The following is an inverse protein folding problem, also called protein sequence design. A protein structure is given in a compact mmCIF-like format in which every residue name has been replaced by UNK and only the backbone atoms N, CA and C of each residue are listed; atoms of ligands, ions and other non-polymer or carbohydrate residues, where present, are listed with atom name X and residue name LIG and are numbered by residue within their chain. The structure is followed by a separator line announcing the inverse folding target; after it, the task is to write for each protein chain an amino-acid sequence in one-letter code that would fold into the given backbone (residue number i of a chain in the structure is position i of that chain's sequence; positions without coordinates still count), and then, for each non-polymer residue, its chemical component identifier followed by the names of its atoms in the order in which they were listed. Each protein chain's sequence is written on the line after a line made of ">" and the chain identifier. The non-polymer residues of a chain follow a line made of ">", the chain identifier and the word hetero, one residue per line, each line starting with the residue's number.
data_IF_093068972765
#
_entry.id   IF_093068972765
#
_cell.length_a   1.000
_cell.length_b   1.000
_cell.length_c   1.000
_cell.angle_alpha   90.00
_cell.angle_beta   90.00
_cell.angle_gamma   90.00
#
_symmetry.space_group_name_H-M   'P 1'
#
loop_
_entity.id
_entity.type
_entity.pdbx_description
1 polymer ?
#
# COMPACT_ATOMS: atom_id res chain seq x y z
N UNK A 1 21.64 21.38 -15.01
CA UNK A 1 20.84 20.70 -13.83
C UNK A 1 19.37 21.88 -13.60
N UNK A 2 18.60 20.94 -13.65
CA UNK A 2 16.98 21.62 -13.60
C UNK A 2 16.44 22.08 -12.33
N UNK A 3 15.82 22.52 -12.05
CA UNK A 3 14.93 23.09 -10.48
C UNK A 3 14.22 22.40 -10.25
N UNK A 4 13.74 21.88 -9.23
CA UNK A 4 12.44 21.52 -8.35
C UNK A 4 12.09 22.17 -7.79
N UNK A 5 10.82 22.43 -7.65
CA UNK A 5 10.03 22.76 -7.01
C UNK A 5 9.97 22.73 -5.13
N UNK A 6 10.84 23.34 -4.29
CA UNK A 6 10.63 23.28 -3.19
C UNK A 6 9.92 23.12 -2.17
N UNK A 7 8.63 23.55 -1.98
CA UNK A 7 7.76 23.56 -1.11
C UNK A 7 6.78 24.91 -1.85
N UNK A 8 5.33 24.73 -1.37
CA UNK A 8 4.37 25.81 -1.42
C UNK A 8 4.09 26.75 -0.28
N UNK A 9 4.28 27.77 -0.41
CA UNK A 9 3.98 28.73 0.94
C UNK A 9 2.52 29.13 1.01
N UNK A 10 2.19 29.29 2.13
CA UNK A 10 0.61 29.56 3.27
C UNK A 10 1.24 30.54 3.60
N UNK A 11 0.67 32.09 3.59
CA UNK A 11 0.28 32.62 4.57
C UNK A 11 -0.81 32.76 5.25
N UNK A 12 -0.38 32.87 6.84
CA UNK A 12 -0.96 32.59 7.96
C UNK A 12 -1.08 33.73 9.14
N UNK A 13 -1.76 33.31 9.94
CA UNK A 13 -1.36 34.27 11.85
C UNK A 13 -0.42 33.81 12.87
N UNK A 14 -0.68 32.17 12.54
CA UNK A 14 -0.14 31.30 13.28
C UNK A 14 0.42 30.28 12.82
N UNK A 15 1.25 30.15 12.11
CA UNK A 15 2.61 29.09 11.53
C UNK A 15 1.91 27.76 12.06
N UNK A 16 2.33 27.86 13.19
CA UNK A 16 2.12 26.47 14.19
C UNK A 16 1.20 25.69 14.47
N UNK A 17 0.17 27.17 14.76
CA UNK A 17 -1.44 26.11 14.86
C UNK A 17 -2.24 25.81 13.14
N UNK A 18 -1.54 26.63 12.32
CA UNK A 18 -2.13 26.11 11.05
C UNK A 18 -1.51 24.81 10.48
N UNK A 19 -0.34 24.72 11.00
CA UNK A 19 0.88 23.57 10.24
C UNK A 19 -0.04 22.23 11.06
N UNK A 20 -0.27 22.07 12.82
CA UNK A 20 -1.32 21.42 13.27
C UNK A 20 -2.17 20.96 12.77
N UNK A 21 -3.05 21.66 11.77
CA UNK A 21 -4.55 21.33 10.91
C UNK A 21 -4.14 20.50 10.54
N UNK A 22 -3.19 21.13 9.04
CA UNK A 22 -2.66 20.29 8.06
C UNK A 22 -1.76 19.21 8.29
N UNK A 23 -1.04 19.04 9.53
CA UNK A 23 -0.61 18.21 9.73
C UNK A 23 -1.54 16.80 10.11
N UNK A 24 -2.74 16.92 10.37
CA UNK A 24 -4.00 16.23 10.90
C UNK A 24 -4.68 15.83 9.14
N UNK A 25 -4.62 16.51 8.49
CA UNK A 25 -5.57 16.46 7.26
C UNK A 25 -4.54 15.66 6.14
N UNK A 26 -3.02 15.43 6.25
CA UNK A 26 -2.12 15.05 5.46
C UNK A 26 -1.30 14.03 6.40
N UNK A 27 -1.64 13.56 7.32
CA UNK A 27 -0.62 12.35 7.84
C UNK A 27 0.63 12.83 8.23
N UNK A 28 1.35 13.86 8.06
CA UNK A 28 2.38 13.78 8.68
C UNK A 28 2.86 15.02 9.43
N UNK A 29 3.84 14.66 10.41
CA UNK A 29 4.27 15.82 11.56
C UNK A 29 5.00 17.09 10.77
N UNK A 30 4.82 18.19 11.51
CA UNK A 30 5.98 19.29 11.56
C UNK A 30 7.04 18.67 11.76
N UNK A 31 7.95 19.84 11.50
CA UNK A 31 9.42 19.49 12.02
C UNK A 31 9.57 19.49 13.07
N UNK A 32 10.86 18.87 13.84
CA UNK A 32 10.89 18.30 15.12
C UNK A 32 11.09 19.92 15.87
N UNK A 33 11.86 20.92 14.99
CA UNK A 33 12.49 22.25 15.37
C UNK A 33 10.83 23.38 15.40
N UNK A 34 10.40 22.81 14.36
CA UNK A 34 8.84 23.92 14.26
C UNK A 34 8.16 23.92 15.98
N UNK A 35 8.55 25.63 16.63
CA UNK A 35 7.63 25.57 17.90
C UNK A 35 6.91 26.33 17.84
N UNK A 36 5.26 26.32 18.82
CA UNK A 36 4.76 27.46 19.02
C UNK A 36 5.50 28.69 18.90
N UNK A 37 5.25 29.87 18.27
CA UNK A 37 5.28 31.08 18.58
C UNK A 37 6.46 31.33 17.12
N UNK A 38 7.10 30.26 16.74
CA UNK A 38 7.71 30.83 15.60
C UNK A 38 7.25 31.14 14.48
N UNK A 39 8.12 32.15 13.03
CA UNK A 39 7.27 33.12 12.27
C UNK A 39 7.04 32.08 11.22
N UNK A 40 7.47 30.23 11.58
CA UNK A 40 7.03 29.59 10.10
C UNK A 40 6.97 28.25 10.68
N UNK A 41 6.34 27.13 9.98
CA UNK A 41 6.28 25.90 10.28
C UNK A 41 6.42 25.16 8.84
N UNK A 42 6.67 23.54 8.79
CA UNK A 42 7.46 23.16 7.66
C UNK A 42 6.91 21.64 7.60
N UNK A 43 5.73 21.57 6.95
CA UNK A 43 5.35 20.20 6.67
C UNK A 43 5.61 19.52 5.15
N UNK A 44 6.26 18.32 5.52
CA UNK A 44 6.63 17.24 4.51
C UNK A 44 6.10 15.73 4.07
N UNK A 45 5.40 15.77 3.59
CA UNK A 45 5.27 14.17 2.69
C UNK A 45 5.95 14.05 1.70
N UNK A 46 5.98 12.54 1.18
CA UNK A 46 6.26 12.17 0.14
C UNK A 46 6.36 12.62 -1.29
N UNK A 47 5.17 13.29 -1.62
CA UNK A 47 4.91 14.24 -2.29
C UNK A 47 5.22 15.55 -2.34
N UNK A 48 5.00 16.14 -1.28
CA UNK A 48 4.65 17.63 -1.30
C UNK A 48 5.32 18.81 -0.06
N UNK A 49 5.53 19.60 -0.12
CA UNK A 49 6.56 20.13 0.98
C UNK A 49 5.19 21.61 1.15
N UNK A 50 5.05 22.05 2.17
CA UNK A 50 4.02 23.04 2.72
C UNK A 50 4.31 23.89 3.77
N UNK A 51 4.97 25.12 3.47
CA UNK A 51 5.61 26.05 4.90
C UNK A 51 4.57 27.33 4.71
N UNK A 52 3.98 26.73 6.15
CA UNK A 52 3.39 28.01 6.61
C UNK A 52 4.00 29.24 7.31
N UNK A 53 3.85 30.68 6.76
CA UNK A 53 4.98 31.92 6.97
C UNK A 53 3.59 32.36 7.88
N UNK A 54 4.46 33.04 9.02
CA UNK A 54 3.59 34.03 9.80
C UNK A 54 3.31 35.43 9.09
N UNK A 55 2.46 36.28 8.74
CA UNK A 55 1.83 37.68 8.45
C UNK A 55 1.44 38.27 9.13
N UNK A 56 1.40 39.67 9.29
CA UNK A 56 0.70 40.50 10.49
C UNK A 56 -0.67 40.51 9.87
N UNK A 57 -0.90 40.42 8.83
CA UNK A 57 -2.75 40.13 8.42
C UNK A 57 -3.38 39.08 7.87
N UNK A 58 -4.37 38.80 8.56
CA UNK A 58 -5.15 37.62 7.65
C UNK A 58 -5.48 37.72 6.36
N UNK A 59 -5.97 36.95 5.88
CA UNK A 59 -6.28 36.78 4.12
C UNK A 59 -7.53 37.63 3.84
N UNK A 60 -7.39 38.22 3.12
CA UNK A 60 -8.49 39.46 2.74
C UNK A 60 -9.23 38.99 0.94
N UNK A 61 -8.34 38.04 0.42
CA UNK A 61 -8.41 37.71 -0.72
C UNK A 61 -8.07 36.73 -0.98
N UNK A 62 -9.00 36.01 -2.41
CA UNK A 62 -8.94 34.34 -2.71
C UNK A 62 -7.70 33.73 -3.19
N UNK A 63 -7.01 32.32 -2.37
CA UNK A 63 -5.77 32.20 -3.11
C UNK A 63 -5.84 32.13 -4.68
N UNK A 64 -5.04 32.25 -4.86
CA UNK A 64 -4.34 32.60 -6.43
C UNK A 64 -3.67 31.22 -7.02
N UNK A 65 -3.74 30.29 -6.25
CA UNK A 65 -2.66 28.82 -6.32
C UNK A 65 -3.77 28.23 -5.40
N UNK A 66 -4.67 26.86 -6.04
CA UNK A 66 -5.20 25.66 -5.56
C UNK A 66 -4.20 24.43 -5.10
N UNK A 67 -4.48 24.16 -3.73
CA UNK A 67 -4.31 23.01 -3.16
C UNK A 67 -5.27 22.08 -3.46
N UNK A 68 -4.93 21.12 -4.24
CA UNK A 68 -6.14 19.76 -4.30
C UNK A 68 -5.71 18.71 -3.61
N UNK A 69 -6.45 18.61 -2.49
CA UNK A 69 -6.40 16.82 -1.53
C UNK A 69 -7.30 16.34 -2.15
N UNK A 70 -6.05 15.06 -2.22
CA UNK A 70 -7.53 13.50 -2.51
C UNK A 70 -7.21 12.48 -1.40
N UNK A 71 -8.28 11.91 -1.14
CA UNK A 71 -8.31 10.87 0.17
C UNK A 71 -8.14 9.75 -0.58
N UNK A 72 -7.06 9.19 0.45
CA UNK A 72 -6.60 7.60 0.27
C UNK A 72 -7.26 6.74 0.04
N UNK A 73 -7.76 6.14 1.42
CA UNK A 73 -8.43 5.09 2.45
C UNK A 73 -10.23 5.65 2.32
N UNK A 74 -10.78 7.00 2.03
CA UNK A 74 -12.31 6.86 2.19
C UNK A 74 -12.72 7.73 1.46
N UNK A 75 -14.12 8.29 1.08
CA UNK A 75 -14.45 8.59 0.04
C UNK A 75 -14.31 10.22 0.19
N UNK A 76 -14.54 10.94 -1.12
CA UNK A 76 -14.70 12.43 -0.46
C UNK A 76 -15.47 13.09 0.27
N UNK A 77 -16.61 12.37 0.21
CA UNK A 77 -17.41 12.84 1.28
C UNK A 77 -17.72 12.73 3.06
N UNK A 78 -17.28 11.20 3.19
CA UNK A 78 -16.05 10.77 3.96
C UNK A 78 -14.92 11.92 5.08
N UNK A 79 -14.44 11.96 3.96
CA UNK A 79 -13.33 13.47 4.35
C UNK A 79 -13.57 14.66 4.43
N UNK A 80 -14.55 15.02 3.45
CA UNK A 80 -15.10 16.21 3.53
C UNK A 80 -15.38 16.30 5.14
N UNK A 81 -16.43 15.55 6.02
CA UNK A 81 -16.85 15.39 7.23
C UNK A 81 -16.02 15.58 7.90
N UNK A 82 -14.78 14.92 8.06
CA UNK A 82 -13.50 14.66 8.87
C UNK A 82 -13.11 15.81 8.66
N UNK A 83 -12.41 16.32 7.89
CA UNK A 83 -12.50 17.87 7.87
C UNK A 83 -13.07 19.16 8.27
N UNK A 84 -13.96 19.21 7.89
CA UNK A 84 -15.23 19.87 9.15
C UNK A 84 -14.98 19.70 10.45
N UNK A 85 -15.12 18.10 10.92
CA UNK A 85 -14.78 18.41 12.27
C UNK A 85 -13.29 18.75 12.81
N UNK A 86 -12.31 18.92 12.16
CA UNK A 86 -11.09 19.47 12.32
C UNK A 86 -10.77 20.93 11.98
N UNK A 87 -12.30 21.61 11.74
CA UNK A 87 -12.26 22.97 12.00
C UNK A 87 -12.26 23.59 10.31
N UNK A 88 -12.61 22.79 9.06
CA UNK A 88 -12.58 23.13 8.11
C UNK A 88 -14.40 23.82 7.88
N UNK A 89 -13.98 24.58 6.99
CA UNK A 89 -15.30 24.96 6.25
C UNK A 89 -15.57 25.29 5.08
N UNK A 90 -16.86 24.83 5.33
CA UNK A 90 -17.28 24.52 3.60
C UNK A 90 -17.63 25.77 2.65
N UNK A 91 -16.80 25.98 1.42
CA UNK A 91 -17.24 27.23 0.81
C UNK A 91 -17.70 27.64 -0.33
N UNK A 92 -17.61 26.02 -1.17
CA UNK A 92 -18.12 26.19 -2.45
C UNK A 92 -18.47 24.80 -2.65
N UNK A 93 -19.31 24.31 -3.13
CA UNK A 93 -19.87 22.92 -2.99
C UNK A 93 -20.32 22.40 -5.11
N UNK A 94 -19.25 21.96 -5.65
CA UNK A 94 -19.05 22.09 -6.68
C UNK A 94 -19.16 20.25 -7.33
N UNK A 95 -19.60 19.52 -6.25
CA UNK A 95 -19.62 17.81 -6.63
C UNK A 95 -21.23 17.81 -7.41
N UNK A 96 -21.03 16.83 -8.25
CA UNK A 96 -22.51 16.54 -8.93
C UNK A 96 -22.92 15.33 -8.59
N UNK A 97 -24.31 15.34 -9.48
CA UNK A 97 -25.16 13.82 -9.52
C UNK A 97 -24.09 12.90 -9.57
N UNK A 98 -22.96 12.59 -10.54
CA UNK A 98 -22.16 12.04 -11.23
C UNK A 98 -21.49 11.38 -10.67
N UNK A 99 -21.37 11.54 -9.95
CA UNK A 99 -20.18 11.71 -8.77
C UNK A 99 -19.24 12.54 -8.75
N UNK A 100 -18.77 13.01 -10.25
CA UNK A 100 -17.71 14.13 -10.12
C UNK A 100 -17.84 15.38 -9.55
N UNK A 101 -16.73 16.05 -9.45
CA UNK A 101 -16.47 17.67 -8.77
C UNK A 101 -15.51 17.17 -7.75
N UNK A 102 -15.97 18.71 -6.92
CA UNK A 102 -14.59 18.71 -5.69
C UNK A 102 -15.55 19.20 -4.74
N UNK A 103 -15.21 19.40 -3.77
CA UNK A 103 -15.77 20.79 -2.80
C UNK A 103 -14.93 21.27 -1.98
N UNK A 104 -14.49 22.81 -2.18
CA UNK A 104 -13.85 23.65 -1.80
C UNK A 104 -14.09 23.60 -0.53
N UNK A 105 -13.28 23.61 0.19
CA UNK A 105 -13.31 23.75 2.12
C UNK A 105 -12.25 25.32 1.91
N UNK A 106 -11.91 26.34 3.53
CA UNK A 106 -10.97 26.79 3.86
C UNK A 106 -10.82 25.86 5.52
N UNK A 107 -9.53 26.26 5.54
CA UNK A 107 -8.94 25.92 6.65
C UNK A 107 -9.20 26.86 7.61
N UNK A 108 -8.62 26.57 8.94
CA UNK A 108 -8.96 27.55 10.35
C UNK A 108 -8.22 29.02 9.96
N UNK A 109 -7.74 29.66 8.93
CA UNK A 109 -7.02 31.00 8.73
C UNK A 109 -7.88 31.28 7.52
N UNK A 110 -8.63 30.45 6.99
CA UNK A 110 -9.61 30.81 5.89
C UNK A 110 -9.01 30.61 4.10
N UNK A 111 -7.89 29.94 4.25
CA UNK A 111 -7.26 29.42 3.06
C UNK A 111 -8.17 28.18 2.64
N UNK A 112 -8.20 28.43 1.05
CA UNK A 112 -8.76 27.92 0.13
C UNK A 112 -8.19 26.57 0.05
N UNK A 113 -8.91 25.50 -0.45
CA UNK A 113 -7.94 23.59 -0.86
C UNK A 113 -9.50 23.20 -1.32
N UNK A 114 -9.16 22.53 -2.19
CA UNK A 114 -10.07 21.67 -2.77
C UNK A 114 -10.44 20.01 -2.52
N UNK A 115 -11.37 19.46 -2.35
CA UNK A 115 -11.43 17.99 -1.32
C UNK A 115 -12.01 17.05 -2.68
N UNK A 116 -11.24 16.57 -3.73
CA UNK A 116 -11.23 15.04 -4.82
C UNK A 116 -11.72 14.09 -4.43
N UNK A 117 -12.52 13.36 -5.85
CA UNK A 117 -12.74 11.88 -5.21
C UNK A 117 -11.61 11.34 -4.76
N UNK A 118 -11.50 10.08 -4.34
CA UNK A 118 -10.73 9.32 -3.79
C UNK A 118 -10.31 8.79 -5.01
N UNK A 119 -8.78 8.25 -5.40
CA UNK A 119 -8.47 7.44 -6.51
C UNK A 119 -10.02 6.09 -6.92
N UNK A 120 -10.67 5.53 -5.64
CA UNK A 120 -11.23 4.82 -5.62
C UNK A 120 -12.55 4.92 -6.06
N UNK A 121 -13.24 6.27 -5.94
CA UNK A 121 -14.55 6.55 -6.66
C UNK A 121 -13.82 6.97 -8.34
N UNK A 122 -12.61 8.07 -8.42
CA UNK A 122 -12.47 8.15 -10.20
C UNK A 122 -12.36 7.04 -10.81
N UNK A 123 -11.58 5.60 -10.03
CA UNK A 123 -11.65 4.85 -11.02
C UNK A 123 -12.92 3.73 -11.67
N UNK A 124 -14.11 3.88 -10.37
CA UNK A 124 -15.09 3.34 -10.48
C UNK A 124 -16.01 4.15 -11.61
N UNK A 125 -16.00 5.71 -11.24
CA UNK A 125 -16.35 6.66 -12.24
C UNK A 125 -16.17 6.29 -13.95
N UNK A 126 -14.96 5.97 -14.08
CA UNK A 126 -14.08 5.36 -15.60
C UNK A 126 -14.67 4.43 -15.88
N UNK A 127 -15.04 3.66 -15.15
CA UNK A 127 -15.06 1.90 -15.17
C UNK A 127 -13.75 1.38 -15.53
N UNK A 128 -12.72 1.66 -14.53
CA UNK A 128 -11.40 1.52 -15.02
C UNK A 128 -11.29 0.51 -13.37
N UNK A 129 -10.16 -0.24 -13.59
CA UNK A 129 -9.88 -1.09 -12.10
C UNK A 129 -8.93 0.40 -11.55
N UNK A 130 -8.33 -0.24 -10.27
CA UNK A 130 -7.42 1.06 -9.28
C UNK A 130 -6.20 -0.22 -9.75
N UNK A 131 -5.20 0.51 -9.88
CA UNK A 131 -3.84 -0.66 -9.89
C UNK A 131 -2.93 -1.20 -8.91
N UNK A 132 -2.57 -2.32 -8.86
CA UNK A 132 -1.79 -2.56 -7.67
C UNK A 132 -0.47 -1.68 -7.73
N UNK A 133 0.18 -1.22 -7.08
CA UNK A 133 0.91 -0.40 -6.34
C UNK A 133 2.34 -0.81 -5.93
N UNK A 134 3.53 -0.01 -5.73
CA UNK A 134 4.31 -0.16 -4.77
C UNK A 134 4.44 -0.16 -3.37
N UNK A 135 2.80 0.89 -3.28
CA UNK A 135 2.37 1.52 -1.91
C UNK A 135 2.01 0.36 -1.17
N UNK A 136 1.32 -0.48 -2.04
CA UNK A 136 0.30 -1.75 -1.79
C UNK A 136 1.05 -2.88 -1.03
N UNK A 137 2.15 -2.72 -2.27
CA UNK A 137 3.42 -4.17 -1.74
C UNK A 137 3.83 -3.61 -0.53
N UNK A 138 4.41 -2.10 0.09
CA UNK A 138 4.56 -1.85 1.19
C UNK A 138 3.87 -2.01 2.84
N UNK A 139 2.63 -1.75 1.88
CA UNK A 139 1.17 -1.40 2.92
C UNK A 139 1.12 -3.14 3.68
N UNK A 140 1.20 -4.05 2.47
CA UNK A 140 1.14 -5.24 2.86
C UNK A 140 1.80 -6.49 3.84
N UNK A 141 3.14 -5.63 3.33
CA UNK A 141 4.42 -6.55 3.89
C UNK A 141 4.46 -5.79 5.29
N UNK A 142 4.02 -4.58 6.07
CA UNK A 142 3.93 -3.31 6.98
C UNK A 142 2.71 -4.32 7.90
N UNK A 143 1.65 -4.59 7.41
CA UNK A 143 0.87 -4.84 8.56
C UNK A 143 1.35 -6.64 8.43
N UNK A 144 1.68 -7.24 7.98
CA UNK A 144 1.98 -9.06 7.95
C UNK A 144 3.31 -8.35 9.16
N UNK A 145 4.12 -7.60 8.81
CA UNK A 145 5.32 -8.25 9.98
C UNK A 145 4.84 -7.33 11.03
N UNK A 146 3.88 -5.89 11.38
CA UNK A 146 3.31 -6.03 12.58
C UNK A 146 2.29 -6.96 13.29
N UNK A 147 1.85 -7.41 12.52
CA UNK A 147 0.60 -9.00 13.22
C UNK A 147 1.40 -10.02 13.58
N UNK A 148 2.44 -10.42 12.83
CA UNK A 148 3.57 -11.04 13.06
C UNK A 148 4.44 -11.06 14.10
N UNK A 149 5.13 -9.90 14.54
CA UNK A 149 5.62 -9.25 15.65
C UNK A 149 5.13 -9.62 17.20
N UNK A 150 4.13 -10.04 16.96
CA UNK A 150 2.89 -10.31 17.73
C UNK A 150 3.09 -11.37 18.37
N UNK A 151 3.38 -12.61 17.85
CA UNK A 151 3.31 -13.86 17.72
C UNK A 151 4.59 -14.40 19.17
N UNK A 152 4.15 -15.81 19.62
CA UNK A 152 4.91 -16.15 20.50
C UNK A 152 6.28 -16.83 20.31
N UNK A 153 7.63 -16.53 20.96
CA UNK A 153 8.84 -16.73 20.21
C UNK A 153 9.35 -18.37 20.19
N UNK A 154 8.17 -19.11 20.99
CA UNK A 154 8.68 -20.73 21.08
C UNK A 154 7.69 -20.48 20.17
N UNK A 155 6.88 -20.38 18.74
CA UNK A 155 5.94 -21.19 18.16
C UNK A 155 6.21 -20.99 16.60
N UNK A 156 8.18 -20.58 16.01
CA UNK A 156 7.97 -20.36 15.07
C UNK A 156 8.39 -21.99 14.15
N UNK A 157 8.56 -22.73 14.82
CA UNK A 157 9.16 -24.17 14.00
C UNK A 157 7.72 -25.23 14.46
N UNK A 158 6.56 -24.23 14.71
CA UNK A 158 5.03 -25.04 14.17
C UNK A 158 4.34 -24.83 12.94
N UNK A 159 3.83 -25.68 12.33
CA UNK A 159 3.46 -25.90 10.83
C UNK A 159 2.29 -24.38 11.15
N UNK A 160 2.62 -23.70 10.05
CA UNK A 160 1.68 -22.69 9.39
C UNK A 160 0.35 -22.66 8.99
N UNK A 161 -0.49 -22.98 9.86
CA UNK A 161 -1.87 -22.88 9.45
C UNK A 161 -2.15 -24.97 9.04
N UNK A 162 -2.57 -25.02 7.84
CA UNK A 162 -2.39 -26.41 7.12
C UNK A 162 -1.28 -26.29 6.39
N UNK A 163 -0.35 -25.70 6.38
CA UNK A 163 0.80 -26.08 5.91
C UNK A 163 1.79 -27.20 6.65
N UNK A 164 2.78 -28.17 5.58
CA UNK A 164 3.58 -28.59 6.17
C UNK A 164 4.63 -28.31 6.17
N UNK A 165 5.09 -26.50 5.96
CA UNK A 165 6.02 -25.68 6.58
C UNK A 165 6.12 -25.14 8.03
N UNK A 166 7.49 -25.20 8.50
CA UNK A 166 7.15 -24.27 9.76
C UNK A 166 6.85 -22.63 9.59
N UNK A 167 6.57 -22.04 10.76
CA UNK A 167 6.04 -20.74 10.29
C UNK A 167 7.53 -20.08 9.92
N UNK A 168 8.31 -20.26 10.79
CA UNK A 168 9.60 -19.68 9.94
C UNK A 168 9.93 -20.16 8.59
N UNK A 169 9.63 -20.88 7.83
CA UNK A 169 9.87 -21.49 6.31
C UNK A 169 8.92 -20.94 5.31
N UNK A 170 7.69 -20.46 6.19
CA UNK A 170 7.08 -20.07 5.32
C UNK A 170 7.07 -18.33 5.28
N UNK A 171 7.75 -17.55 6.21
CA UNK A 171 8.25 -16.43 6.09
C UNK A 171 9.09 -16.27 5.39
N UNK A 172 10.27 -17.55 5.37
CA UNK A 172 11.64 -17.15 4.53
C UNK A 172 11.00 -17.53 2.62
N UNK A 173 10.06 -18.37 2.53
CA UNK A 173 9.72 -18.48 1.24
C UNK A 173 9.14 -17.12 0.62
N UNK A 174 7.93 -16.58 1.42
CA UNK A 174 7.56 -15.02 1.45
C UNK A 174 8.49 -14.11 1.09
N UNK A 175 9.31 -14.03 1.87
CA UNK A 175 10.78 -13.19 1.62
C UNK A 175 11.62 -13.66 0.39
N UNK A 176 11.57 -15.10 0.25
CA UNK A 176 12.18 -15.12 -1.14
C UNK A 176 11.16 -14.99 -2.18
N UNK A 177 9.95 -15.08 -2.26
CA UNK A 177 8.79 -14.51 -3.35
C UNK A 177 8.89 -13.16 -3.76
N UNK A 178 8.70 -12.38 -2.95
CA UNK A 178 8.90 -10.96 -2.34
C UNK A 178 10.47 -10.13 -2.51
N UNK A 179 11.56 -11.08 -3.02
CA UNK A 179 13.19 -11.24 -3.44
C UNK A 179 12.90 -11.41 -5.39
N UNK A 180 12.79 -12.88 -5.35
CA UNK A 180 12.13 -12.98 -6.97
C UNK A 180 11.97 -12.83 -7.66
N UNK A 181 10.55 -11.66 -6.96
CA UNK A 181 9.89 -10.64 -8.24
C UNK A 181 10.53 -9.46 -8.46
N UNK A 182 10.93 -8.92 -7.36
CA UNK A 182 11.95 -7.94 -7.68
C UNK A 182 13.57 -8.61 -8.65
N UNK A 183 14.04 -8.69 -8.28
CA UNK A 183 15.02 -9.17 -8.81
C UNK A 183 14.98 -9.69 -10.44
N UNK A 184 13.55 -10.46 -10.73
CA UNK A 184 12.94 -10.65 -12.22
C UNK A 184 12.99 -9.75 -13.07
N UNK A 185 12.67 -7.98 -12.33
CA UNK A 185 12.60 -6.82 -13.17
C UNK A 185 13.55 -6.38 -13.05
N UNK A 186 14.84 -6.80 -12.43
CA UNK A 186 16.24 -6.47 -12.43
C UNK A 186 16.84 -6.14 -13.67
N UNK A 187 16.97 -6.96 -14.69
CA UNK A 187 17.88 -7.07 -15.46
C UNK A 187 17.82 -5.57 -16.44
N UNK A 188 18.55 -5.49 -17.30
CA UNK A 188 18.15 -4.35 -18.77
C UNK A 188 17.32 -4.73 -19.74
N UNK A 189 17.44 -6.29 -19.45
CA UNK A 189 16.31 -6.61 -20.75
C UNK A 189 15.61 -8.55 -19.63
N UNK A 190 15.29 -8.21 -19.22
CA UNK A 190 13.99 -9.12 -18.42
C UNK A 190 13.93 -10.46 -19.11
N UNK A 191 14.12 -11.62 -18.47
CA UNK A 191 14.11 -13.00 -19.17
C UNK A 191 12.52 -13.05 -19.23
N UNK A 192 11.71 -13.58 -20.58
CA UNK A 192 10.06 -14.35 -20.49
C UNK A 192 9.81 -15.28 -20.67
N UNK A 193 10.92 -16.48 -20.60
CA UNK A 193 10.86 -17.78 -20.53
C UNK A 193 11.34 -18.60 -19.07
N UNK A 194 12.12 -17.69 -18.77
CA UNK A 194 13.04 -18.03 -17.51
C UNK A 194 12.93 -17.30 -16.20
N UNK A 195 12.64 -18.11 -14.92
CA UNK A 195 13.27 -17.24 -13.55
C UNK A 195 15.00 -16.49 -13.93
N UNK A 196 15.03 -15.49 -13.22
CA UNK A 196 16.46 -15.27 -13.58
C UNK A 196 17.50 -16.08 -11.92
N UNK A 197 19.03 -16.37 -13.08
CA UNK A 197 19.39 -17.63 -12.62
C UNK A 197 20.00 -17.26 -11.01
N UNK A 198 19.50 -16.75 -10.15
CA UNK A 198 19.89 -17.82 -8.55
C UNK A 198 19.31 -19.00 -8.63
N UNK A 199 20.25 -19.18 -7.22
CA UNK A 199 20.51 -20.35 -7.07
C UNK A 199 19.70 -20.67 -5.94
N UNK A 200 18.76 -21.67 -6.37
CA UNK A 200 17.91 -22.09 -5.15
C UNK A 200 17.95 -23.83 -4.69
N UNK A 201 17.61 -23.78 -2.88
CA UNK A 201 18.03 -24.59 -2.06
C UNK A 201 16.94 -24.84 -1.45
N UNK A 202 16.51 -26.10 -1.01
CA UNK A 202 16.06 -26.40 0.34
C UNK A 202 16.40 -26.42 1.62
N UNK A 203 16.47 -25.92 2.50
CA UNK A 203 17.00 -26.68 3.71
C UNK A 203 16.76 -27.56 4.10
N UNK A 204 15.68 -28.01 4.14
CA UNK A 204 15.49 -29.33 3.97
C UNK A 204 14.58 -30.31 3.05
N UNK A 205 14.45 -31.77 3.49
CA UNK A 205 13.50 -32.81 2.58
C UNK A 205 12.27 -31.80 2.45
N UNK A 206 11.39 -31.65 1.67
CA UNK A 206 10.00 -30.95 1.56
C UNK A 206 10.18 -29.87 1.82
N UNK A 207 11.10 -29.31 2.47
CA UNK A 207 10.39 -27.69 3.06
C UNK A 207 10.41 -26.83 1.79
N UNK A 208 10.37 -25.29 1.55
CA UNK A 208 10.70 -24.56 0.48
C UNK A 208 12.11 -24.20 -0.25
N UNK A 209 12.18 -24.41 -1.52
CA UNK A 209 13.26 -23.87 -1.81
C UNK A 209 13.63 -22.38 -2.02
N UNK A 210 14.79 -21.75 -1.52
CA UNK A 210 14.94 -20.39 -1.69
C UNK A 210 16.05 -20.29 -2.18
N UNK A 211 16.04 -18.74 -2.43
CA UNK A 211 17.48 -18.05 -3.12
C UNK A 211 17.79 -17.27 -1.90
N UNK A 212 17.37 -16.81 -1.01
CA UNK A 212 17.34 -15.61 0.32
C UNK A 212 16.52 -16.72 1.55
N UNK A 213 17.30 -16.30 2.44
CA UNK A 213 17.03 -17.37 4.03
C UNK A 213 17.54 -16.23 5.02
N UNK A 214 16.73 -16.60 6.04
CA UNK A 214 17.03 -15.37 7.43
C UNK A 214 17.69 -15.97 8.24
N UNK A 215 19.13 -15.65 9.61
CA UNK A 215 19.93 -16.19 9.83
C UNK A 215 18.91 -16.07 11.15
N UNK A 216 18.65 -17.61 11.41
CA UNK A 216 18.42 -18.50 12.50
C UNK A 216 18.86 -17.59 14.15
N UNK A 217 20.01 -17.24 13.97
CA UNK A 217 20.37 -16.65 15.26
C UNK A 217 20.12 -15.43 15.65
N UNK A 218 19.52 -14.50 14.87
CA UNK A 218 18.65 -13.22 14.63
C UNK A 218 17.22 -13.37 15.43
N UNK A 219 16.72 -14.49 15.10
CA UNK A 219 15.34 -15.36 16.05
C UNK A 219 14.35 -14.26 14.66
N UNK A 220 13.11 -14.52 15.46
CA UNK A 220 12.00 -13.91 15.01
C UNK A 220 11.66 -12.25 14.54
N UNK A 221 12.57 -11.30 14.84
CA UNK A 221 12.72 -9.81 14.78
C UNK A 221 13.31 -10.00 13.06
N UNK A 222 14.47 -10.76 13.47
CA UNK A 222 15.97 -10.68 12.10
C UNK A 222 15.20 -11.61 11.24
N UNK A 223 14.29 -12.40 11.17
CA UNK A 223 13.20 -12.92 10.11
C UNK A 223 12.11 -12.17 9.53
N UNK A 224 11.61 -11.50 10.59
CA UNK A 224 10.77 -10.05 10.14
C UNK A 224 10.97 -8.91 9.42
N UNK A 225 12.91 -8.57 9.83
CA UNK A 225 13.31 -7.75 9.08
C UNK A 225 14.00 -7.96 7.65
N UNK A 226 13.95 -9.31 7.48
CA UNK A 226 14.27 -10.13 6.10
C UNK A 226 13.51 -9.90 5.04
N UNK A 227 11.99 -10.25 5.58
CA UNK A 227 10.73 -10.08 5.13
C UNK A 227 10.08 -8.56 4.50
N UNK A 228 10.48 -7.63 5.33
CA UNK A 228 11.11 -6.27 5.09
C UNK A 228 11.37 -5.50 4.48
N UNK A 229 13.02 -6.48 4.06
CA UNK A 229 13.95 -5.78 3.32
C UNK A 229 13.89 -6.32 2.16
N UNK A 230 12.75 -7.50 1.63
CA UNK A 230 12.48 -8.16 0.64
C UNK A 230 11.10 -7.13 0.09
N UNK A 231 10.40 -7.04 0.87
CA UNK A 231 9.43 -6.55 0.88
C UNK A 231 9.77 -4.72 -0.01
N UNK A 232 10.46 -3.68 0.88
CA UNK A 232 11.31 -2.82 0.27
C UNK A 232 12.12 -3.11 -1.18
N UNK A 233 13.07 -4.11 -1.30
CA UNK A 233 13.26 -4.18 -3.02
C UNK A 233 11.82 -4.33 -3.65
N UNK A 234 10.78 -5.56 -3.32
CA UNK A 234 10.32 -5.43 -4.93
C UNK A 234 9.21 -3.82 -4.54
N UNK A 235 9.15 -3.38 -3.35
CA UNK A 235 8.29 -2.09 -3.77
C UNK A 235 9.44 -1.19 -4.61
N UNK A 236 10.70 -1.18 -4.42
CA UNK A 236 11.42 -0.32 -5.11
C UNK A 236 11.52 -0.53 -6.76
N UNK A 237 11.77 -2.26 -6.74
CA UNK A 237 11.63 -2.24 -8.63
C UNK A 237 10.09 -1.97 -8.77
N UNK A 238 9.11 -2.20 -8.52
CA UNK A 238 7.88 -1.86 -9.16
C UNK A 238 7.78 -0.46 -9.50
N UNK A 239 8.53 0.43 -8.21
CA UNK A 239 8.22 1.93 -8.59
C UNK A 239 9.08 2.31 -9.75
N UNK A 240 10.12 1.61 -9.97
CA UNK A 240 11.27 2.41 -10.53
C UNK A 240 11.35 1.68 -12.59
N UNK A 241 10.17 0.67 -12.24
CA UNK A 241 10.64 -0.12 -13.93
C UNK A 241 9.61 0.28 -14.13
N UNK A 242 9.47 0.66 -15.57
CA UNK A 242 8.58 0.90 -17.06
C UNK A 242 7.71 0.37 -16.59
N UNK A 243 6.52 0.69 -17.02
CA UNK A 243 5.03 -0.16 -16.84
C UNK A 243 4.98 -1.11 -17.87
N UNK A 244 5.71 -0.86 -19.28
CA UNK A 244 6.00 -1.53 -20.44
C UNK A 244 6.96 -2.95 -20.27
N UNK A 245 7.94 -2.99 -19.20
CA UNK A 245 8.67 -3.91 -18.69
C UNK A 245 7.86 -4.78 -18.47
N UNK A 246 8.17 -6.04 -19.39
CA UNK A 246 7.70 -7.89 -19.15
C UNK A 246 8.54 -8.50 -18.86
N UNK A 247 8.40 -9.40 -17.85
CA UNK A 247 9.16 -10.66 -17.15
C UNK A 247 8.59 -11.58 -16.93
N UNK A 248 9.14 -13.05 -17.30
CA UNK A 248 8.73 -14.43 -16.53
C UNK A 248 8.14 -14.38 -15.32
N UNK A 249 7.50 -15.24 -15.27
CA UNK A 249 6.91 -16.19 -14.21
C UNK A 249 6.37 -17.20 -14.49
N UNK A 250 6.07 -18.42 -13.70
CA UNK A 250 5.46 -19.56 -13.70
C UNK A 250 4.35 -19.75 -14.01
N UNK A 251 3.66 -18.11 -13.76
CA UNK A 251 2.06 -18.10 -14.41
C UNK A 251 2.13 -17.57 -15.37
N UNK A 252 2.79 -17.19 -16.03
CA UNK A 252 2.65 -16.71 -17.43
C UNK A 252 3.77 -15.17 -17.28
N UNK A 253 4.10 -14.67 -18.08
CA UNK A 253 4.71 -13.29 -18.26
C UNK A 253 3.91 -12.00 -17.98
N UNK A 254 5.04 -11.35 -16.74
CA UNK A 254 4.28 -10.53 -16.22
C UNK A 254 4.61 -9.28 -16.30
N UNK A 255 4.31 -7.70 -15.90
CA UNK A 255 4.72 -6.98 -15.82
C UNK A 255 4.82 -6.37 -14.23
N UNK A 256 5.61 -4.88 -14.18
CA UNK A 256 5.57 -4.65 -12.51
C UNK A 256 4.67 -4.73 -11.86
N UNK A 257 3.69 -3.80 -12.09
CA UNK A 257 2.05 -4.32 -11.50
C UNK A 257 2.01 -5.50 -11.23
N UNK A 258 1.59 -6.36 -12.19
CA UNK A 258 1.41 -8.43 -12.03
C UNK A 258 2.66 -8.33 -10.70
N UNK A 259 3.12 -8.36 -10.88
CA UNK A 259 4.76 -8.64 -9.59
C UNK A 259 4.27 -7.44 -8.55
N UNK A 260 4.00 -6.78 -8.20
CA UNK A 260 2.84 -5.80 -7.32
C UNK A 260 2.08 -6.61 -6.84
N UNK A 261 0.89 -7.49 -7.65
CA UNK A 261 -0.34 -7.97 -7.06
C UNK A 261 0.55 -9.22 -6.68
N UNK A 262 1.64 -10.14 -7.18
CA UNK A 262 2.01 -11.48 -6.90
C UNK A 262 2.28 -11.07 -5.46
N UNK A 263 3.22 -10.26 -4.87
CA UNK A 263 3.67 -9.61 -3.87
C UNK A 263 2.70 -9.71 -3.00
N UNK A 264 2.08 -8.60 -3.28
CA UNK A 264 1.04 -8.30 -2.31
C UNK A 264 -0.13 -10.07 -1.95
N UNK A 265 -0.52 -10.73 -3.15
CA UNK A 265 -1.69 -11.42 -2.56
C UNK A 265 -0.74 -12.84 -1.48
N UNK A 266 0.64 -13.16 -2.47
CA UNK A 266 1.48 -13.94 -1.49
C UNK A 266 1.19 -13.64 0.01
N UNK A 267 1.91 -12.22 0.08
CA UNK A 267 1.54 -11.67 1.76
C UNK A 267 0.80 -12.05 2.14
N UNK A 268 -0.48 -11.70 1.76
CA UNK A 268 -1.52 -11.84 2.36
C UNK A 268 -2.29 -13.03 2.44
N UNK A 269 -1.79 -13.66 1.87
CA UNK A 269 -2.63 -15.25 1.96
C UNK A 269 -1.30 -16.50 3.00
N UNK A 270 -0.18 -15.97 2.62
CA UNK A 270 0.33 -17.08 3.67
C UNK A 270 1.26 -15.83 4.99
N UNK A 271 0.58 -14.80 5.17
CA UNK A 271 -0.06 -14.20 6.85
C UNK A 271 -1.22 -14.59 7.06
N UNK A 272 -2.24 -15.47 6.31
CA UNK A 272 -3.37 -15.96 6.86
C UNK A 272 -2.65 -17.14 7.32
N UNK A 273 -2.34 -18.01 7.14
CA UNK A 273 -1.79 -19.12 7.13
C UNK A 273 -0.98 -19.50 8.27
N UNK A 274 0.07 -18.32 8.10
CA UNK A 274 1.19 -18.08 9.50
C UNK A 274 0.37 -17.65 10.81
N UNK A 275 -0.81 -16.79 10.55
CA UNK A 275 -1.70 -16.44 12.04
C UNK A 275 -2.26 -17.56 12.71
N UNK A 276 -2.98 -18.10 11.67
CA UNK A 276 -3.72 -19.48 12.22
C UNK A 276 -2.85 -20.50 13.24
N UNK A 277 -0.92 -20.78 12.26
CA UNK A 277 -0.20 -21.87 12.80
C UNK A 277 0.12 -20.87 14.39
N UNK A 278 0.46 -19.59 14.46
CA UNK A 278 0.78 -18.97 15.75
C UNK A 278 -0.48 -18.60 16.63
N UNK A 279 -1.35 -18.66 16.23
CA UNK A 279 -2.49 -18.46 17.02
C UNK A 279 -3.00 -17.01 17.05
N UNK A 280 -2.66 -15.94 16.15
CA UNK A 280 -3.16 -14.52 15.78
C UNK A 280 -4.56 -14.40 14.92
N UNK A 281 -4.81 -13.15 15.00
CA UNK A 281 -6.16 -13.29 14.36
C UNK A 281 -5.14 -12.20 13.35
N UNK A 282 -6.37 -12.17 11.89
CA UNK A 282 -5.53 -11.73 11.09
C UNK A 282 -7.00 -11.27 10.26
N UNK A 283 -7.00 -10.39 9.42
CA UNK A 283 -7.83 -9.90 8.48
C UNK A 283 -7.52 -8.40 7.87
N UNK A 284 -6.95 -8.55 5.76
CA UNK A 284 -6.11 -7.50 5.41
C UNK A 284 -7.20 -6.76 5.14
N UNK A 285 -7.15 -5.32 4.46
CA UNK A 285 -7.87 -4.34 4.52
C UNK A 285 -8.43 -4.75 3.32
N UNK A 286 -9.92 -5.11 3.15
CA UNK A 286 -10.89 -5.09 1.93
C UNK A 286 -10.59 -4.84 0.29
N UNK A 287 -9.93 -3.11 0.55
CA UNK A 287 -9.61 -2.39 -0.70
C UNK A 287 -8.24 -3.26 -1.21
N UNK A 288 -7.31 -3.98 -0.24
CA UNK A 288 -6.10 -4.29 -1.13
C UNK A 288 -6.83 -5.80 -1.73
N UNK A 289 -7.31 -6.67 -1.07
CA UNK A 289 -8.08 -7.62 -1.48
C UNK A 289 -8.90 -7.19 -2.89
N UNK A 290 -9.70 -6.36 -3.16
CA UNK A 290 -9.98 -6.33 -4.53
C UNK A 290 -9.11 -5.52 -5.34
N UNK A 291 -8.21 -4.92 -5.17
CA UNK A 291 -6.80 -4.95 -6.62
C UNK A 291 -6.24 -5.66 -6.73
N UNK A 292 -5.91 -6.79 -5.79
CA UNK A 292 -5.83 -7.98 -6.30
C UNK A 292 -6.25 -8.70 -7.16
N UNK A 293 -7.64 -9.10 -6.96
CA UNK A 293 -8.20 -9.72 -7.15
C UNK A 293 -8.69 -8.85 -8.66
N UNK A 294 -8.93 -7.84 -8.99
CA UNK A 294 -9.16 -7.53 -10.28
C UNK A 294 -8.20 -7.50 -11.16
N UNK A 295 -6.72 -7.41 -10.40
CA UNK A 295 -5.66 -7.90 -10.97
C UNK A 295 -5.43 -8.83 -11.51
N UNK A 296 -5.66 -10.00 -10.92
CA UNK A 296 -4.71 -11.42 -10.99
C UNK A 296 -5.64 -12.61 -11.34
N UNK A 297 -7.09 -11.94 -10.95
CA UNK A 297 -8.58 -13.00 -10.98
C UNK A 297 -9.84 -12.86 -11.26
N UNK A 298 -9.74 -12.79 -12.95
CA UNK A 298 -10.55 -11.80 -13.48
C UNK A 298 -12.34 -12.11 -13.20
N UNK A 299 -12.04 -13.59 -13.13
CA UNK A 299 -13.01 -14.55 -12.86
C UNK A 299 -13.71 -14.85 -11.41
N UNK A 300 -13.36 -13.88 -10.37
CA UNK A 300 -13.69 -13.23 -8.87
C UNK A 300 -14.86 -12.73 -8.97
N UNK A 301 -16.39 -12.73 -8.21
CA UNK A 301 -16.87 -12.60 -7.70
C UNK A 301 -17.05 -11.29 -7.40
N UNK A 302 -17.73 -10.30 -8.28
CA UNK A 302 -17.60 -8.87 -7.35
C UNK A 302 -17.91 -8.78 -6.41
N UNK A 303 -19.23 -9.35 -6.03
CA UNK A 303 -19.92 -9.31 -4.29
C UNK A 303 -19.16 -10.09 -3.22
N UNK A 304 -19.42 -9.26 -2.33
CA UNK A 304 -19.42 -10.30 -0.74
C UNK A 304 -18.09 -9.49 -0.43
N UNK A 305 -17.22 -9.92 0.99
CA UNK A 305 -15.90 -9.45 1.67
C UNK A 305 -14.90 -10.23 0.45
N UNK A 306 -14.37 -9.12 0.30
CA UNK A 306 -13.38 -9.13 -0.60
C UNK A 306 -11.75 -9.89 -0.08
N UNK A 307 -12.01 -10.35 1.09
CA UNK A 307 -11.10 -10.82 1.59
C UNK A 307 -11.77 -12.98 1.58
N UNK A 308 -12.64 -12.44 2.10
CA UNK A 308 -13.54 -14.23 1.85
C UNK A 308 -13.28 -14.42 0.14
N UNK A 309 -13.50 -13.60 -0.32
CA UNK A 309 -13.18 -13.88 -2.11
C UNK A 309 -12.13 -14.28 -2.31
N UNK A 310 -11.02 -13.45 -1.95
CA UNK A 310 -9.33 -13.98 -2.28
C UNK A 310 -8.75 -15.23 -1.46
N UNK A 311 -9.58 -15.54 -0.03
CA UNK A 311 -9.20 -16.99 0.18
C UNK A 311 -10.00 -17.99 -0.39
N UNK A 312 -10.98 -17.77 -1.04
CA UNK A 312 -11.41 -18.47 -2.25
C UNK A 312 -11.11 -18.60 -3.21
N UNK A 313 -10.50 -17.75 -3.67
CA UNK A 313 -9.41 -18.00 -5.24
C UNK A 313 -8.57 -18.26 -5.23
N UNK A 314 -7.57 -18.27 -4.09
CA UNK A 314 -6.61 -19.37 -4.19
C UNK A 314 -6.85 -20.11 -2.61
N UNK A 315 -7.87 -21.19 -3.06
CA UNK A 315 -8.15 -22.61 -2.39
C UNK A 315 -8.30 -22.41 -0.95
N UNK A 316 -7.98 -21.55 0.47
CA UNK A 316 -7.98 -21.73 1.03
C UNK A 316 -9.53 -21.48 1.53
N UNK A 317 -10.13 -20.99 1.71
CA UNK A 317 -11.65 -21.07 1.88
C UNK A 317 -12.77 -21.33 0.72
N UNK A 318 -14.07 -21.84 1.60
CA UNK A 318 -15.06 -22.21 1.23
C UNK A 318 -15.97 -20.62 0.47
N UNK A 319 -16.91 -20.38 -0.67
CA UNK A 319 -17.45 -19.06 -0.92
C UNK A 319 -18.98 -19.90 -1.03
N UNK A 320 -20.36 -19.52 -0.31
CA UNK A 320 -21.23 -19.14 -0.52
C UNK A 320 -21.80 -19.56 -1.92
N UNK A 321 -22.76 -20.75 -2.68
CA UNK A 321 -23.15 -20.46 -4.22
C UNK A 321 -22.00 -20.65 -5.19
N UNK A 322 -20.99 -20.95 -4.69
CA UNK A 322 -19.45 -21.33 -5.52
C UNK A 322 -18.50 -22.42 -5.23
N UNK A 323 -18.35 -23.32 -6.35
CA UNK A 323 -17.56 -24.28 -5.70
C UNK A 323 -16.09 -24.22 -5.22
N UNK A 324 -15.65 -25.23 -4.28
CA UNK A 324 -14.43 -25.08 -3.39
C UNK A 324 -13.91 -25.43 -5.54
N UNK A 325 -12.47 -24.21 -5.08
CA UNK A 325 -10.99 -24.49 -5.73
C UNK A 325 -10.33 -25.31 -5.31
N UNK A 326 -10.11 -26.17 -5.98
CA UNK A 326 -8.93 -27.37 -5.53
C UNK A 326 -7.86 -27.08 -6.17
N UNK A 327 -7.53 -26.88 -7.50
CA UNK A 327 -6.61 -26.11 -8.49
C UNK A 327 -6.86 -24.32 -8.24
N UNK A 328 -5.67 -24.02 -8.58
CA UNK A 328 -6.04 -21.96 -8.84
C UNK A 328 -4.53 -21.78 -9.63
N UNK A 329 -4.44 -20.54 -10.01
CA UNK A 329 -3.44 -19.84 -10.84
C UNK A 329 -3.59 -18.55 -10.73
N UNK A 330 -3.23 -17.81 -10.68
CA UNK A 330 -3.17 -15.91 -11.16
C UNK A 330 -3.14 -15.80 -12.51
N UNK A 331 -4.31 -15.44 -13.13
CA UNK A 331 -3.53 -14.37 -14.35
C UNK A 331 -2.53 -13.61 -14.26
N UNK A 332 -1.02 -14.06 -14.86
CA UNK A 332 -0.13 -13.23 -15.03
C UNK A 332 -0.13 -12.39 -15.83
N UNK A 333 -0.95 -12.23 -17.05
CA UNK A 333 -0.66 -11.33 -18.42
C UNK A 333 -1.00 -9.98 -18.20
N UNK A 334 -0.19 -9.66 -18.71
CA UNK A 334 -0.13 -7.81 -18.50
C UNK A 334 -1.43 -7.49 -19.44
N UNK A 335 -1.50 -6.44 -18.29
CA UNK A 335 -2.80 -5.11 -18.59
C UNK A 335 -2.36 -3.76 -18.97
#
# INVERSE_FOLDING_TARGET
>A
MTSHVRHITVGCTDAHALGGFWSQVLGAPLADDDLPGDPEALLETPGAAILFVQGPDAKTVRNRVHLDVQPQDRTRDEEVERLLALGATLVEDHRRPDGRGWATLADPEGNEFCVECSAAERAALAGTRLPVTADDVTRAVRLAADTLAGAPADRWDTPAGTLEWTCWETVEHLSDDLFAYAVQLGPRTPPLDCEVPYRWAAGRPGGPANAVSADRAAGPAGLLATLEASGALLASMVRTTPPEVRSYHGFGVSDPEGFAAMGVVETLVHTHDLAAGLGLEWAPPGTLCDRVLARLFPDAPAGGDRWTVLLWATGRAELPDHPRRTSWRWNGEPR
#
